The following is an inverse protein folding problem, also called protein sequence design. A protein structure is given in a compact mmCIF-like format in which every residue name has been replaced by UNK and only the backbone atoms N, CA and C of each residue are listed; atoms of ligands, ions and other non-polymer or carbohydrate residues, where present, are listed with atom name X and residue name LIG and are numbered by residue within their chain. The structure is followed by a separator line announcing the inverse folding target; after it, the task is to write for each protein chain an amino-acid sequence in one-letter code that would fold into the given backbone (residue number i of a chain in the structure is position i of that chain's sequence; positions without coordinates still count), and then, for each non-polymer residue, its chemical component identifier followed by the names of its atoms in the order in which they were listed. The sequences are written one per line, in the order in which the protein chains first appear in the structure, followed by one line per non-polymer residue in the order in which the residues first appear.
data_IF_228268743450
#
_entry.id   IF_228268743450
#
_cell.length_a   1.000
_cell.length_b   1.000
_cell.length_c   1.000
_cell.angle_alpha   90.00
_cell.angle_beta   90.00
_cell.angle_gamma   90.00
#
_symmetry.space_group_name_H-M   'P 1'
#
loop_
_entity.id
_entity.type
_entity.pdbx_description
1 polymer ?
#
# COMPACT_ATOMS: atom_id res chain seq x y z
N UNK A 1 -12.57 -32.99 -15.31
CA UNK A 1 -12.00 -32.14 -16.35
C UNK A 1 -10.78 -32.63 -17.34
N UNK A 2 -10.67 -31.73 -18.19
CA UNK A 2 -9.32 -32.36 -18.79
C UNK A 2 -8.35 -31.57 -18.48
N UNK A 3 -7.18 -31.83 -18.45
CA UNK A 3 -5.90 -31.63 -18.07
C UNK A 3 -5.33 -30.17 -18.93
N UNK A 4 -5.76 -29.58 -19.91
CA UNK A 4 -5.38 -28.67 -21.03
C UNK A 4 -6.50 -27.67 -20.08
N UNK A 5 -7.49 -28.11 -19.70
CA UNK A 5 -8.37 -26.55 -19.36
C UNK A 5 -7.74 -26.40 -18.15
N UNK A 6 -7.10 -26.96 -17.21
CA UNK A 6 -6.88 -26.85 -15.48
C UNK A 6 -5.67 -25.74 -16.39
N UNK A 7 -4.71 -26.37 -17.02
CA UNK A 7 -3.27 -25.34 -17.11
C UNK A 7 -4.13 -23.71 -17.60
N UNK A 8 -5.32 -23.83 -18.73
CA UNK A 8 -5.90 -22.48 -19.09
C UNK A 8 -6.30 -21.58 -17.30
N UNK A 9 -6.60 -22.37 -16.54
CA UNK A 9 -6.87 -21.43 -15.25
C UNK A 9 -5.61 -21.21 -14.23
N UNK A 10 -4.57 -22.49 -14.70
CA UNK A 10 -3.61 -21.99 -13.89
C UNK A 10 -2.87 -20.68 -15.04
N UNK A 11 -2.66 -20.46 -16.15
CA UNK A 11 -2.29 -19.65 -16.34
C UNK A 11 -3.04 -18.15 -16.86
N UNK A 12 -4.19 -18.51 -16.21
CA UNK A 12 -5.00 -16.80 -16.00
C UNK A 12 -4.62 -17.00 -14.51
N UNK A 13 -4.29 -17.60 -13.70
CA UNK A 13 -4.26 -17.11 -12.09
C UNK A 13 -2.75 -16.66 -11.92
N UNK A 14 -1.61 -16.99 -13.04
CA UNK A 14 -0.49 -16.42 -13.13
C UNK A 14 -0.50 -14.93 -13.78
N UNK A 15 -1.51 -14.62 -14.39
CA UNK A 15 -1.25 -13.45 -15.12
C UNK A 15 -2.24 -12.51 -14.35
N UNK A 16 -3.20 -12.72 -13.48
CA UNK A 16 -3.79 -11.90 -12.59
C UNK A 16 -2.49 -11.95 -11.19
N UNK A 17 -2.01 -12.55 -11.03
CA UNK A 17 -0.93 -12.80 -9.73
C UNK A 17 0.34 -11.77 -10.22
N UNK A 18 0.68 -11.59 -11.53
CA UNK A 18 1.67 -10.60 -12.02
C UNK A 18 2.67 -11.88 -12.57
N UNK A 19 2.87 -12.87 -12.15
CA UNK A 19 3.96 -13.50 -12.32
C UNK A 19 3.54 -14.90 -13.31
N UNK A 20 3.65 -14.08 -14.78
CA UNK A 20 3.30 -14.90 -16.15
C UNK A 20 5.05 -15.64 -16.54
N UNK A 21 5.02 -16.56 -17.06
CA UNK A 21 6.04 -17.35 -17.15
C UNK A 21 6.17 -17.22 -19.06
N UNK A 22 5.13 -17.46 -19.72
CA UNK A 22 5.42 -17.26 -20.99
C UNK A 22 5.42 -15.84 -22.20
N UNK A 23 4.64 -15.17 -21.05
CA UNK A 23 4.36 -13.72 -22.02
C UNK A 23 4.46 -12.41 -20.99
N UNK A 24 5.22 -11.29 -21.60
CA UNK A 24 5.80 -10.54 -20.66
C UNK A 24 5.21 -9.69 -19.35
N UNK A 25 5.73 -9.36 -18.53
CA UNK A 25 4.62 -8.46 -17.18
C UNK A 25 4.03 -7.49 -17.78
N UNK A 26 3.00 -7.44 -17.50
CA UNK A 26 1.67 -6.28 -17.63
C UNK A 26 1.73 -6.74 -19.10
N UNK A 27 1.22 -7.65 -19.75
CA UNK A 27 0.55 -8.47 -20.14
C UNK A 27 -1.00 -8.02 -20.34
N UNK A 28 -1.88 -7.67 -21.34
CA UNK A 28 -2.98 -7.66 -20.89
C UNK A 28 -4.11 -8.54 -21.15
N UNK A 29 -4.81 -9.21 -19.92
CA UNK A 29 -5.72 -10.54 -19.84
C UNK A 29 -6.68 -10.27 -20.96
N UNK A 30 -6.12 -11.60 -21.86
CA UNK A 30 -7.24 -11.97 -22.79
C UNK A 30 -7.52 -13.71 -22.82
N UNK A 31 -8.16 -14.09 -23.97
CA UNK A 31 -8.26 -15.42 -24.33
C UNK A 31 -6.43 -15.65 -25.10
N UNK A 32 -6.31 -14.89 -25.74
CA UNK A 32 -4.69 -15.13 -26.52
C UNK A 32 -3.29 -15.00 -25.41
N UNK A 33 -3.57 -14.20 -24.71
CA UNK A 33 -2.72 -14.32 -23.59
C UNK A 33 -2.95 -14.87 -22.35
N UNK A 34 -3.79 -15.40 -21.94
CA UNK A 34 -4.14 -16.95 -21.37
C UNK A 34 -3.82 -18.25 -22.11
N UNK A 35 -4.06 -18.29 -23.56
CA UNK A 35 -3.66 -19.18 -24.48
C UNK A 35 -1.61 -19.03 -24.35
N UNK A 36 -1.45 -18.16 -24.77
CA UNK A 36 0.03 -18.41 -24.64
C UNK A 36 0.99 -18.65 -23.18
N UNK A 37 0.42 -18.34 -22.47
CA UNK A 37 1.25 -18.32 -21.25
C UNK A 37 0.73 -19.80 -20.94
N UNK A 38 -0.51 -20.54 -21.35
CA UNK A 38 -0.35 -22.00 -21.22
C UNK A 38 0.23 -22.44 -21.83
N UNK A 39 1.28 -22.11 -22.69
CA UNK A 39 2.51 -22.69 -23.72
C UNK A 39 1.79 -23.16 -24.75
N UNK A 40 -0.05 -22.68 -25.43
CA UNK A 40 -0.35 -23.08 -26.44
C UNK A 40 -0.55 -22.16 -27.64
N UNK A 41 -1.03 -22.00 -29.11
CA UNK A 41 -1.22 -21.04 -30.25
C UNK A 41 -1.69 -19.93 -29.71
N UNK A 42 -1.79 -18.97 -30.13
CA UNK A 42 -2.60 -18.15 -30.77
C UNK A 42 -4.31 -18.49 -30.41
N UNK A 43 -5.21 -17.81 -30.12
CA UNK A 43 -6.56 -18.86 -30.97
C UNK A 43 -7.51 -19.98 -30.32
N UNK A 44 -6.07 -20.55 -29.41
CA UNK A 44 -6.39 -21.84 -29.07
C UNK A 44 -8.27 -21.66 -28.17
N UNK A 45 -8.35 -20.75 -27.69
CA UNK A 45 -9.52 -20.61 -26.51
C UNK A 45 -10.39 -20.25 -27.86
N UNK A 46 -11.44 -20.94 -28.54
CA UNK A 46 -12.39 -20.22 -29.38
C UNK A 46 -13.74 -19.87 -28.64
N UNK A 47 -14.28 -19.06 -28.63
CA UNK A 47 -15.52 -18.68 -28.06
C UNK A 47 -17.00 -19.92 -28.47
N UNK A 48 -16.68 -20.68 -29.78
CA UNK A 48 -17.81 -21.34 -30.25
C UNK A 48 -17.58 -22.65 -29.50
N UNK A 49 -16.52 -23.07 -28.32
CA UNK A 49 -16.55 -24.37 -28.20
C UNK A 49 -17.06 -24.19 -26.61
N UNK A 50 -18.70 -24.92 -25.80
CA UNK A 50 -18.77 -24.56 -24.46
C UNK A 50 -18.11 -24.85 -23.86
N UNK A 51 -16.79 -25.83 -23.71
CA UNK A 51 -15.78 -26.22 -22.85
C UNK A 51 -14.99 -25.16 -22.06
N UNK A 52 -15.31 -24.20 -23.10
CA UNK A 52 -14.38 -22.72 -22.57
C UNK A 52 -15.25 -21.88 -22.43
N UNK A 53 -16.20 -21.95 -22.06
CA UNK A 53 -17.62 -21.17 -21.65
C UNK A 53 -16.76 -20.05 -20.10
N UNK A 54 -17.68 -20.87 -19.14
CA UNK A 54 -16.67 -20.39 -17.76
C UNK A 54 -15.58 -20.04 -17.93
N UNK A 55 -14.60 -20.90 -18.52
CA UNK A 55 -12.86 -19.66 -18.34
C UNK A 55 -13.26 -18.37 -19.24
N UNK A 56 -13.78 -18.57 -20.54
CA UNK A 56 -13.86 -17.20 -21.37
C UNK A 56 -14.62 -16.10 -20.00
N UNK A 57 -15.38 -16.55 -19.56
CA UNK A 57 -16.13 -15.15 -18.39
C UNK A 57 -15.16 -15.47 -17.47
N UNK A 58 -14.42 -16.22 -16.72
CA UNK A 58 -13.57 -15.88 -15.93
C UNK A 58 -12.29 -14.60 -16.72
N UNK A 59 -11.96 -14.72 -17.37
CA UNK A 59 -11.06 -14.04 -18.20
C UNK A 59 -11.57 -12.86 -18.12
N UNK A 60 -12.65 -12.47 -19.04
CA UNK A 60 -13.43 -11.64 -19.00
C UNK A 60 -13.51 -10.32 -17.79
N UNK A 61 -13.84 -11.38 -16.59
CA UNK A 61 -14.04 -10.67 -15.14
C UNK A 61 -12.14 -10.19 -15.17
N UNK A 62 -11.34 -11.22 -15.08
CA UNK A 62 -10.01 -10.47 -14.92
C UNK A 62 -9.16 -9.63 -15.29
N UNK A 63 -10.00 -9.35 -16.92
CA UNK A 63 -9.49 -8.49 -18.03
C UNK A 63 -10.23 -6.69 -17.42
N UNK A 64 -11.44 -6.67 -17.05
CA UNK A 64 -12.23 -5.78 -16.39
C UNK A 64 -11.79 -5.43 -14.98
N UNK A 65 -11.09 -6.43 -13.98
CA UNK A 65 -10.22 -6.07 -12.70
C UNK A 65 -9.01 -5.25 -13.02
N UNK A 66 -8.42 -5.75 -14.27
CA UNK A 66 -6.86 -5.16 -14.85
C UNK A 66 -6.90 -3.96 -15.46
N UNK A 67 -8.62 -3.55 -15.84
CA UNK A 67 -8.55 -1.99 -16.23
C UNK A 67 -9.06 -1.29 -15.01
N UNK A 68 -9.29 -1.81 -14.22
CA UNK A 68 -10.25 -1.08 -12.55
C UNK A 68 -8.83 0.08 -12.76
N UNK A 69 -9.09 1.15 -12.74
CA UNK A 69 -7.75 2.34 -12.88
C UNK A 69 -7.02 1.68 -11.14
N UNK A 70 -5.86 1.35 -11.69
CA UNK A 70 -4.79 1.77 -10.41
C UNK A 70 -4.84 2.81 -9.91
N UNK A 71 -5.42 4.02 -10.69
CA UNK A 71 -5.60 5.74 -10.17
C UNK A 71 -6.22 5.87 -8.65
N UNK A 72 -7.21 4.80 -8.20
CA UNK A 72 -7.53 4.93 -6.80
C UNK A 72 -6.47 4.35 -5.45
N UNK A 73 -5.96 3.24 -5.92
CA UNK A 73 -4.52 3.12 -4.97
C UNK A 73 -3.19 3.79 -5.64
N UNK A 74 -3.25 4.74 -6.39
CA UNK A 74 -2.38 5.66 -6.55
C UNK A 74 -2.66 6.95 -5.61
N UNK A 75 -3.74 7.76 -5.59
CA UNK A 75 -4.65 8.54 -4.88
C UNK A 75 -4.67 8.23 -3.69
N UNK A 76 -4.90 7.07 -3.24
CA UNK A 76 -4.76 6.52 -1.88
C UNK A 76 -3.21 6.32 -1.17
N UNK A 77 -2.35 6.22 -1.82
CA UNK A 77 -1.18 6.51 -1.64
C UNK A 77 -0.39 7.98 -1.65
N UNK A 78 -1.12 8.85 -2.51
CA UNK A 78 -0.32 10.44 -2.29
C UNK A 78 -1.50 10.75 -1.56
N UNK A 79 -2.59 10.72 -0.78
CA UNK A 79 -2.97 11.09 0.46
C UNK A 79 -2.32 10.74 1.05
N UNK A 80 -2.11 9.50 1.75
CA UNK A 80 -1.52 8.75 2.72
C UNK A 80 -0.07 9.67 3.21
N UNK A 81 0.80 9.72 1.95
CA UNK A 81 2.06 10.38 2.43
C UNK A 81 1.65 11.78 2.58
N UNK A 82 0.85 12.72 2.13
CA UNK A 82 0.35 13.77 2.56
C UNK A 82 0.19 13.56 4.06
N UNK A 83 -0.87 13.16 4.41
CA UNK A 83 -1.42 12.74 5.14
C UNK A 83 0.14 13.02 6.57
N UNK A 84 1.21 11.60 6.78
CA UNK A 84 2.06 11.12 6.81
C UNK A 84 3.04 12.40 6.98
N UNK A 85 3.35 13.05 5.86
CA UNK A 85 4.33 14.61 6.09
C UNK A 85 3.58 15.67 6.85
N UNK A 86 1.86 15.50 6.85
CA UNK A 86 1.12 16.79 8.07
C UNK A 86 1.44 16.29 9.10
N UNK A 87 1.60 14.97 9.93
CA UNK A 87 1.94 14.76 10.78
C UNK A 87 3.29 14.82 11.26
N UNK A 88 4.44 14.64 10.40
CA UNK A 88 5.31 14.39 10.74
C UNK A 88 5.71 15.98 11.33
N UNK A 89 5.44 16.89 10.19
CA UNK A 89 5.91 18.72 10.33
C UNK A 89 4.95 19.17 11.92
N UNK A 90 3.64 18.73 11.85
CA UNK A 90 2.89 19.01 13.30
C UNK A 90 4.10 18.57 14.84
N UNK A 91 4.49 17.35 14.44
CA UNK A 91 5.30 16.29 15.73
C UNK A 91 6.58 17.14 15.69
N UNK A 92 7.03 17.58 14.88
CA UNK A 92 8.40 18.22 14.94
C UNK A 92 8.02 19.73 15.53
N UNK A 93 6.75 20.37 14.87
CA UNK A 93 6.52 22.24 15.85
C UNK A 93 6.68 21.35 17.28
N UNK A 94 5.74 20.71 17.83
CA UNK A 94 4.84 20.44 19.10
C UNK A 94 6.40 19.76 20.05
N UNK A 95 7.54 19.37 19.35
CA UNK A 95 8.37 19.20 20.01
C UNK A 95 9.26 19.79 20.36
N UNK A 96 9.64 21.17 19.36
CA UNK A 96 10.16 22.15 19.35
C UNK A 96 9.36 23.06 20.63
N UNK A 97 8.31 22.91 20.57
CA UNK A 97 7.37 23.96 21.42
C UNK A 97 7.90 23.32 22.94
N UNK A 98 7.47 21.88 23.15
CA UNK A 98 7.72 21.46 24.52
C UNK A 98 9.46 21.50 24.80
N UNK A 99 10.47 21.22 23.89
CA UNK A 99 12.02 21.66 24.14
C UNK A 99 11.64 23.02 24.85
N UNK A 100 11.25 23.76 24.22
CA UNK A 100 11.59 25.45 24.82
C UNK A 100 11.31 25.55 26.30
N UNK A 101 9.83 25.10 25.97
CA UNK A 101 9.06 25.35 27.66
C UNK A 101 9.61 24.49 28.30
N UNK A 102 10.35 23.58 28.46
CA UNK A 102 11.27 22.73 29.20
C UNK A 102 12.28 23.80 29.87
N UNK A 103 13.07 24.51 28.57
CA UNK A 103 14.04 25.40 28.78
C UNK A 103 13.54 26.55 29.64
N UNK A 104 12.47 27.34 29.57
CA UNK A 104 11.76 28.62 30.19
C UNK A 104 11.74 27.92 31.31
N UNK A 105 11.25 26.84 31.66
CA UNK A 105 10.68 26.63 33.26
C UNK A 105 11.81 26.03 34.03
N UNK A 106 12.87 25.61 33.23
CA UNK A 106 14.44 25.82 33.91
C UNK A 106 15.31 26.76 34.43
N UNK A 107 15.23 27.84 33.39
CA UNK A 107 14.99 28.95 33.63
C UNK A 107 14.82 30.14 34.63
N UNK A 108 13.33 29.89 34.23
CA UNK A 108 12.25 30.42 35.82
C UNK A 108 12.51 29.86 37.11
N UNK A 109 12.58 28.47 37.03
CA UNK A 109 12.92 27.94 38.60
C UNK A 109 14.13 28.24 39.25
N UNK A 110 14.92 28.16 38.20
CA UNK A 110 16.43 28.50 38.65
C UNK A 110 16.53 29.82 38.83
N UNK A 111 15.95 30.83 38.36
CA UNK A 111 15.79 32.42 38.92
C UNK A 111 15.23 32.72 40.22
N UNK A 112 13.93 31.62 40.57
CA UNK A 112 12.79 31.98 41.64
C UNK A 112 14.21 31.07 43.12
N UNK A 113 15.12 30.28 42.11
CA UNK A 113 16.03 29.56 43.40
C UNK A 113 16.87 30.51 43.70
N UNK A 114 17.48 31.01 43.09
CA UNK A 114 18.40 32.47 43.26
C UNK A 114 17.50 33.83 44.19
N UNK A 115 16.29 33.79 43.79
CA UNK A 115 15.50 34.65 44.79
C UNK A 115 15.16 34.17 46.13
N UNK A 116 14.93 33.46 46.24
CA UNK A 116 14.01 31.99 47.46
C UNK A 116 15.42 31.73 48.36
N UNK A 117 16.44 31.43 47.69
CA UNK A 117 17.57 31.40 48.38
C UNK A 117 17.81 29.87 48.79
N UNK A 118 16.98 29.23 47.97
CA UNK A 118 17.13 27.37 48.00
C UNK A 118 17.98 26.79 47.18
N UNK A 119 18.59 26.35 47.62
CA UNK A 119 20.16 25.64 46.81
C UNK A 119 19.92 24.42 46.24
N UNK A 120 18.07 23.94 46.29
CA UNK A 120 17.83 22.40 45.45
C UNK A 120 16.50 22.71 44.36
N UNK A 121 17.03 22.91 43.57
CA UNK A 121 15.38 22.15 42.65
C UNK A 121 14.85 21.16 43.27
N UNK A 122 13.31 21.18 43.70
CA UNK A 122 12.53 20.25 43.73
C UNK A 122 12.18 19.69 42.55
N UNK A 123 12.46 18.21 41.68
CA UNK A 123 12.02 17.68 40.96
C UNK A 123 10.79 17.31 41.16
N UNK A 124 9.99 16.76 42.10
CA UNK A 124 8.64 16.60 42.59
C UNK A 124 8.35 18.10 43.12
N UNK A 125 7.02 18.58 42.27
CA UNK A 125 6.64 19.82 43.28
C UNK A 125 5.85 19.48 44.61
N UNK A 126 6.05 20.61 45.76
CA UNK A 126 6.05 20.50 46.96
C UNK A 126 4.51 20.27 47.28
N UNK A 127 4.65 18.66 47.84
CA UNK A 127 3.31 18.36 48.62
C UNK A 127 2.80 19.78 49.19
N UNK A 128 1.69 20.53 48.74
CA UNK A 128 0.87 21.33 49.48
C UNK A 128 0.32 20.53 51.64
#
# INVERSE_FOLDING_TARGET
MSETLNDYFKALERLKNGTPASVPKGTRISNDAVALEAGRGKGSIKKSRPIFKDLIEAIDHAAADQAKPKGEAKEQLASARMSASKYRLLWEEALAREASLLVELFETKKSLAKLTGETVLPLRGRSR
#
